data_IF_972704995242
#
_entry.id   IF_972704995242
#
_cell.length_a   1.000
_cell.length_b   1.000
_cell.length_c   1.000
_cell.angle_alpha   90.00
_cell.angle_beta   90.00
_cell.angle_gamma   90.00
#
_symmetry.space_group_name_H-M   'P 1'
#
loop_
_entity.id
_entity.type
_entity.pdbx_description
1 polymer ?
#
# COMPACT_ATOMS: atom_id res chain seq x y z
N UNK A 1 -20.28 -16.36 26.34
CA UNK A 1 -19.52 -16.73 25.39
C UNK A 1 -19.70 -16.75 23.61
N UNK A 2 -20.86 -17.33 23.40
CA UNK A 2 -21.43 -16.77 21.92
C UNK A 2 -21.69 -14.96 21.63
N UNK A 3 -21.81 -14.26 22.69
CA UNK A 3 -21.78 -12.92 22.81
C UNK A 3 -20.68 -12.47 22.40
N UNK A 4 -19.40 -12.28 22.91
CA UNK A 4 -18.00 -12.40 23.08
C UNK A 4 -17.81 -12.71 21.83
N UNK A 5 -17.82 -13.47 21.26
CA UNK A 5 -17.38 -14.33 19.59
C UNK A 5 -17.68 -12.97 18.22
N UNK A 6 -18.79 -12.76 18.79
CA UNK A 6 -19.94 -11.74 17.83
C UNK A 6 -19.13 -10.56 17.72
N UNK A 7 -19.03 -10.16 19.62
CA UNK A 7 -18.58 -8.64 19.40
C UNK A 7 -16.77 -8.34 18.73
N UNK A 8 -15.95 -9.25 18.86
CA UNK A 8 -14.82 -9.44 18.12
C UNK A 8 -14.95 -9.92 16.64
N UNK A 9 -15.63 -10.17 16.15
CA UNK A 9 -16.36 -10.03 14.92
C UNK A 9 -16.30 -8.66 14.38
N UNK A 10 -17.12 -8.22 15.09
CA UNK A 10 -17.69 -6.50 14.67
C UNK A 10 -16.11 -5.83 14.80
N UNK A 11 -15.38 -6.05 15.67
CA UNK A 11 -14.17 -5.20 15.83
C UNK A 11 -13.09 -5.37 14.93
N UNK A 12 -13.14 -6.82 14.66
CA UNK A 12 -12.39 -6.77 13.66
C UNK A 12 -12.92 -6.65 11.97
N UNK A 13 -14.34 -6.68 11.49
CA UNK A 13 -14.90 -5.94 10.21
C UNK A 13 -14.74 -4.19 10.31
N UNK A 14 -14.49 -3.97 11.44
CA UNK A 14 -14.62 -2.32 11.56
C UNK A 14 -13.22 -2.06 11.58
N UNK A 15 -12.65 -2.93 11.72
CA UNK A 15 -10.75 -2.49 11.88
C UNK A 15 -10.54 -2.72 10.11
N UNK A 16 -11.47 -3.87 9.68
CA UNK A 16 -10.44 -4.29 8.27
C UNK A 16 -11.49 -3.35 7.45
N UNK A 17 -12.75 -2.48 7.65
CA UNK A 17 -13.43 -1.40 6.57
C UNK A 17 -13.06 -0.27 6.70
N UNK A 18 -12.41 0.44 7.87
CA UNK A 18 -11.98 1.27 8.59
C UNK A 18 -9.94 1.19 7.85
N UNK A 19 -9.19 0.57 7.90
CA UNK A 19 -7.89 0.60 7.41
C UNK A 19 -8.45 0.90 5.80
N UNK A 20 -8.99 -0.65 5.50
CA UNK A 20 -9.16 -0.06 3.98
C UNK A 20 -9.68 0.97 3.17
N UNK A 21 -10.81 1.50 3.47
CA UNK A 21 -11.37 2.50 3.01
C UNK A 21 -10.12 4.03 3.16
N UNK A 22 -10.04 4.20 4.58
CA UNK A 22 -8.99 5.46 4.89
C UNK A 22 -7.21 4.94 3.99
N UNK A 23 -6.75 3.78 4.02
CA UNK A 23 -6.13 3.52 2.90
C UNK A 23 -6.22 4.17 1.51
N UNK A 24 -7.26 2.95 0.85
CA UNK A 24 -7.78 3.50 -0.32
C UNK A 24 -8.18 5.08 -0.60
N UNK A 25 -8.40 6.04 0.49
CA UNK A 25 -8.45 7.41 -0.33
C UNK A 25 -7.34 8.22 -0.27
N UNK A 26 -6.43 7.62 1.21
CA UNK A 26 -4.92 8.26 0.93
C UNK A 26 -4.28 8.25 -0.14
N UNK A 27 -3.90 6.99 -0.69
CA UNK A 27 -3.51 6.01 -1.97
C UNK A 27 -4.02 6.72 -2.85
N UNK A 28 -5.35 6.56 -3.36
CA UNK A 28 -6.04 7.46 -4.35
C UNK A 28 -5.37 8.67 -4.44
N UNK A 29 -5.49 10.01 -3.45
CA UNK A 29 -5.33 11.21 -3.63
C UNK A 29 -3.55 11.56 -3.76
N UNK A 30 -3.02 10.69 -3.28
CA UNK A 30 -1.76 10.22 -3.34
C UNK A 30 -1.09 10.21 -4.92
N UNK A 31 -1.61 9.26 -5.68
CA UNK A 31 -1.77 8.73 -6.90
C UNK A 31 -1.87 9.86 -7.60
N UNK A 32 -3.11 10.70 -7.22
CA UNK A 32 -3.71 11.95 -8.56
C UNK A 32 -2.96 13.08 -8.04
N UNK A 33 -2.36 13.26 -6.71
CA UNK A 33 -1.83 14.46 -6.84
C UNK A 33 0.18 14.55 -6.53
N UNK A 34 0.59 13.43 -6.65
CA UNK A 34 2.07 13.75 -6.80
C UNK A 34 2.82 12.38 -7.52
N UNK A 35 1.57 11.34 -7.94
CA UNK A 35 2.02 9.98 -8.28
C UNK A 35 2.38 9.58 -7.23
N UNK A 36 1.82 7.82 -7.06
CA UNK A 36 2.28 6.33 -6.33
C UNK A 36 2.97 5.70 -6.47
N UNK A 37 3.18 5.34 -7.39
CA UNK A 37 3.67 4.21 -8.25
C UNK A 37 4.63 4.71 -9.35
N UNK A 38 5.60 4.36 -9.40
CA UNK A 38 6.49 4.68 -11.16
C UNK A 38 6.17 3.78 -12.46
N UNK A 39 6.26 4.23 -13.26
CA UNK A 39 6.13 3.66 -14.54
C UNK A 39 6.95 1.64 -14.32
N UNK A 40 5.99 1.14 -15.03
CA UNK A 40 5.98 -0.56 -15.14
C UNK A 40 8.05 -0.57 -15.24
N UNK A 41 7.54 0.39 -16.77
CA UNK A 41 9.68 0.38 -17.04
C UNK A 41 10.45 -0.19 -16.11
N UNK A 42 10.16 1.15 -14.97
CA UNK A 42 11.38 1.41 -14.47
C UNK A 42 11.12 0.76 -12.94
N UNK A 43 9.98 0.08 -12.68
CA UNK A 43 9.86 -1.04 -11.79
C UNK A 43 10.33 -2.27 -12.04
N UNK A 44 10.52 -2.60 -13.31
CA UNK A 44 11.08 -3.75 -13.94
C UNK A 44 12.54 -4.07 -14.07
N UNK A 45 13.07 -2.70 -14.69
CA UNK A 45 14.90 -2.35 -14.70
C UNK A 45 15.08 -1.99 -13.11
N UNK A 46 14.42 -1.52 -11.91
CA UNK A 46 14.34 -1.17 -10.51
C UNK A 46 14.78 0.10 -10.59
N UNK A 47 14.36 0.15 -9.55
CA UNK A 47 14.39 1.64 -8.50
C UNK A 47 15.91 2.73 -8.00
N UNK A 48 16.83 1.22 -7.92
CA UNK A 48 18.17 1.44 -7.41
C UNK A 48 18.69 2.43 -8.97
N UNK A 49 18.67 1.29 -10.17
CA UNK A 49 18.78 1.58 -11.57
C UNK A 49 18.20 3.36 -11.81
N UNK A 50 16.88 3.29 -11.74
CA UNK A 50 16.48 4.79 -12.20
C UNK A 50 15.82 5.48 -11.50
N UNK A 51 15.67 5.60 -10.29
CA UNK A 51 15.34 6.46 -8.98
C UNK A 51 16.82 6.71 -8.61
N UNK A 52 17.96 6.33 -8.18
CA UNK A 52 19.05 6.54 -7.61
C UNK A 52 20.78 6.29 -8.28
N UNK A 53 20.01 5.71 -9.46
CA UNK A 53 21.76 5.50 -10.87
C UNK A 53 22.67 4.87 -9.95
N UNK A 54 22.14 3.73 -9.46
CA UNK A 54 22.86 2.55 -8.50
C UNK A 54 22.88 1.29 -9.08
N UNK A 55 23.80 0.72 -9.29
CA UNK A 55 23.45 -1.52 -9.66
C UNK A 55 23.16 -1.25 -8.20
N UNK A 56 23.01 -2.28 -7.57
CA UNK A 56 23.24 -2.86 -5.88
C UNK A 56 23.82 -3.93 -6.14
N UNK A 57 24.35 -4.81 -7.26
CA UNK A 57 25.23 -5.29 -7.24
C UNK A 57 26.18 -5.31 -8.64
N UNK A 58 27.71 -4.68 -8.71
CA UNK A 58 28.61 -4.64 -9.60
C UNK A 58 29.04 -6.22 -9.66
N UNK A 59 28.70 -7.08 -10.79
CA UNK A 59 29.27 -8.31 -10.79
C UNK A 59 30.90 -7.90 -12.04
#
# INVERSE_FOLDING_TARGET
MGHQLLVQLESIAITIVWSGVVAFIGYKLADLTVGLRVPEEQEREGLDVNSHGENAYNA
#
